data_IF_428252758486
#
_entry.id   IF_428252758486
#
_cell.length_a   1.000
_cell.length_b   1.000
_cell.length_c   1.000
_cell.angle_alpha   90.00
_cell.angle_beta   90.00
_cell.angle_gamma   90.00
#
_symmetry.space_group_name_H-M   'P 1'
#
loop_
_entity.id
_entity.type
_entity.pdbx_description
1 polymer ?
#
# COMPACT_ATOMS: atom_id res chain seq x y z
N UNK A 1 -16.66 -14.86 13.04
CA UNK A 1 -16.36 -14.23 11.66
C UNK A 1 -17.51 -13.26 11.44
N UNK A 2 -17.62 -11.90 11.45
CA UNK A 2 -18.73 -10.71 11.10
C UNK A 2 -18.79 -11.00 9.62
N UNK A 3 -19.73 -11.60 8.95
CA UNK A 3 -20.24 -11.38 7.90
C UNK A 3 -20.47 -9.96 7.25
N UNK A 4 -19.66 -9.91 5.97
CA UNK A 4 -19.29 -8.28 5.17
C UNK A 4 -21.39 -8.85 4.51
N UNK A 5 -21.95 -7.75 5.42
CA UNK A 5 -23.30 -7.83 3.93
C UNK A 5 -22.86 -6.71 3.00
N UNK A 6 -23.31 -7.75 2.18
CA UNK A 6 -23.15 -7.81 0.20
C UNK A 6 -24.21 -7.84 -0.16
N UNK A 7 -24.88 -6.75 -0.04
CA UNK A 7 -26.53 -6.11 -0.64
C UNK A 7 -25.89 -6.51 -1.96
N UNK A 8 -26.26 -8.16 -2.75
CA UNK A 8 -26.13 -8.19 -4.07
C UNK A 8 -26.99 -7.21 -4.75
N UNK A 9 -26.10 -6.12 -5.27
CA UNK A 9 -26.87 -5.28 -6.59
C UNK A 9 -26.57 -5.90 -7.55
N UNK A 10 -27.42 -5.98 -8.66
CA UNK A 10 -27.34 -6.01 -9.77
C UNK A 10 -26.33 -5.23 -11.08
N UNK A 11 -26.47 -4.16 -9.98
CA UNK A 11 -26.19 -2.80 -11.17
C UNK A 11 -24.49 -2.80 -11.34
N UNK A 12 -23.91 -3.56 -10.15
CA UNK A 12 -22.34 -3.08 -9.73
C UNK A 12 -21.65 -4.43 -9.80
N UNK A 13 -20.32 -4.59 -10.08
CA UNK A 13 -19.74 -5.34 -9.63
C UNK A 13 -18.64 -4.60 -9.06
N UNK A 14 -18.34 -4.87 -7.67
CA UNK A 14 -17.11 -4.02 -7.02
C UNK A 14 -16.14 -5.10 -6.16
N UNK A 15 -15.24 -4.26 -6.25
CA UNK A 15 -14.23 -5.29 -5.25
C UNK A 15 -13.46 -3.75 -4.48
N UNK A 16 -13.86 -3.73 -2.95
CA UNK A 16 -13.30 -2.93 -1.92
C UNK A 16 -12.15 -4.37 -1.31
N UNK A 17 -11.13 -3.29 -1.20
CA UNK A 17 -9.85 -3.83 -0.67
C UNK A 17 -9.50 -2.77 0.74
N UNK A 18 -9.54 -3.72 1.72
CA UNK A 18 -9.28 -2.62 3.24
C UNK A 18 -7.51 -3.62 3.67
N UNK A 19 -6.50 -2.49 3.23
CA UNK A 19 -5.12 -2.60 3.58
C UNK A 19 -4.75 -1.89 5.36
N UNK A 20 -4.78 -3.20 6.13
CA UNK A 20 -4.35 -2.37 7.64
C UNK A 20 -3.17 -2.99 7.85
N UNK A 21 -2.44 -1.82 8.21
CA UNK A 21 -0.95 -1.14 8.35
C UNK A 21 -0.52 -1.04 10.09
N UNK A 22 -1.90 -1.73 11.21
CA UNK A 22 -1.28 -1.37 12.42
C UNK A 22 -0.21 -2.59 12.85
N UNK A 23 0.46 -1.82 13.88
CA UNK A 23 1.08 -2.71 14.89
C UNK A 23 0.54 -3.07 15.94
N UNK A 24 0.70 -4.36 16.60
CA UNK A 24 0.17 -4.70 17.97
C UNK A 24 0.68 -4.16 19.46
N UNK A 25 -0.29 -3.67 20.23
CA UNK A 25 -0.03 -2.81 21.04
C UNK A 25 -1.30 -1.74 21.70
N UNK A 26 -0.79 -1.01 21.06
CA UNK A 26 -1.99 0.25 21.29
C UNK A 26 -3.47 0.11 20.57
N UNK A 27 -3.87 -0.74 19.61
CA UNK A 27 -5.02 -0.89 18.71
C UNK A 27 -5.43 -2.53 18.96
N UNK A 28 -4.51 -3.43 19.68
CA UNK A 28 -5.23 -4.38 19.66
C UNK A 28 -6.65 -4.83 20.73
N UNK A 29 -7.25 -5.00 20.28
CA UNK A 29 -8.75 -5.57 21.13
C UNK A 29 -9.59 -4.67 20.95
N UNK A 30 -9.56 -3.47 20.15
CA UNK A 30 -10.71 -2.16 19.86
C UNK A 30 -11.56 -2.87 18.82
N UNK A 31 -12.93 -3.57 19.14
CA UNK A 31 -13.64 -4.27 18.33
C UNK A 31 -14.13 -2.63 17.10
N UNK A 32 -14.15 -2.67 16.21
CA UNK A 32 -14.67 -1.65 14.57
C UNK A 32 -15.72 -1.39 14.91
N UNK A 33 -16.36 0.35 14.69
CA UNK A 33 -15.61 0.83 13.85
C UNK A 33 -14.70 1.91 14.33
N UNK A 34 -13.59 1.56 15.28
CA UNK A 34 -12.29 2.21 15.74
C UNK A 34 -11.11 2.15 14.98
N UNK A 35 -11.54 1.32 13.93
CA UNK A 35 -10.14 0.59 13.08
C UNK A 35 -9.29 1.84 12.73
N UNK A 36 -7.85 1.83 13.25
CA UNK A 36 -6.96 2.61 13.05
C UNK A 36 -6.57 3.04 11.37
N UNK A 37 -6.85 3.74 11.19
CA UNK A 37 -6.26 4.33 9.59
C UNK A 37 -6.21 3.59 8.34
N UNK A 38 -7.47 2.61 7.77
CA UNK A 38 -6.94 1.99 6.58
C UNK A 38 -6.92 2.80 5.66
N UNK A 39 -6.37 2.03 4.34
CA UNK A 39 -6.07 2.50 3.17
C UNK A 39 -7.44 1.46 2.58
N UNK A 40 -8.57 2.11 2.02
CA UNK A 40 -9.35 1.80 1.22
C UNK A 40 -9.18 1.92 -0.16
N UNK A 41 -9.57 0.74 -0.78
CA UNK A 41 -9.50 0.89 -2.76
C UNK A 41 -10.68 -0.09 -2.89
N UNK A 42 -11.53 0.91 -3.51
CA UNK A 42 -12.34 0.81 -4.39
C UNK A 42 -12.40 0.67 -6.23
N UNK A 43 -13.15 -0.30 -6.08
CA UNK A 43 -13.01 -0.40 -7.67
C UNK A 43 -14.55 -0.91 -8.13
N UNK A 44 -15.07 0.20 -8.69
CA UNK A 44 -16.64 -0.48 -9.30
C UNK A 44 -16.82 -0.47 -10.67
N UNK A 45 -17.41 -0.95 -10.91
CA UNK A 45 -18.25 -1.26 -12.63
C UNK A 45 -19.54 -1.44 -12.95
N UNK A 46 -19.88 -0.90 -13.42
CA UNK A 46 -21.38 -0.82 -13.84
C UNK A 46 -21.46 -2.40 -14.83
N UNK A 47 -22.63 -3.29 -14.42
CA UNK A 47 -23.01 -4.15 -15.71
C UNK A 47 -23.34 -4.35 -16.29
N UNK A 48 -24.70 -3.36 -16.22
CA UNK A 48 -25.45 -2.88 -16.83
C UNK A 48 -25.99 -0.96 -17.32
N UNK A 49 -26.08 -0.87 -18.05
CA UNK A 49 -26.70 0.45 -18.29
C UNK A 49 -27.14 1.20 -17.07
N UNK A 50 -27.37 2.20 -16.71
CA UNK A 50 -27.51 3.01 -15.52
C UNK A 50 -27.73 4.14 -16.33
N UNK A 51 -28.85 4.78 -15.44
CA UNK A 51 -29.81 6.48 -15.33
C UNK A 51 -29.11 6.71 -13.89
N UNK A 52 -28.35 7.70 -13.56
CA UNK A 52 -28.37 8.43 -12.18
C UNK A 52 -29.12 9.19 -12.05
N UNK A 53 -30.04 9.11 -10.73
CA UNK A 53 -30.95 9.46 -10.08
C UNK A 53 -31.07 11.09 -10.74
N UNK A 54 -32.25 11.83 -11.17
CA UNK A 54 -32.10 12.86 -11.91
C UNK A 54 -31.71 14.05 -11.42
N UNK A 55 -30.46 15.13 -11.62
CA UNK A 55 -30.29 16.15 -10.68
C UNK A 55 -29.11 15.48 -9.46
N UNK A 56 -28.80 14.21 -9.39
CA UNK A 56 -28.29 13.74 -8.26
C UNK A 56 -26.67 14.12 -9.13
N UNK A 57 -25.50 14.74 -7.72
CA UNK A 57 -24.81 15.42 -8.31
C UNK A 57 -23.03 14.51 -8.13
N UNK A 58 -23.46 13.47 -7.51
CA UNK A 58 -22.59 11.95 -7.50
C UNK A 58 -23.21 10.96 -7.97
N UNK A 59 -22.95 10.08 -8.64
CA UNK A 59 -22.81 8.74 -8.76
C UNK A 59 -22.39 7.82 -9.36
N UNK A 60 -21.45 6.87 -8.33
CA UNK A 60 -22.14 6.02 -7.43
C UNK A 60 -21.73 6.86 -5.93
N UNK A 61 -22.16 7.15 -5.67
CA UNK A 61 -21.94 7.25 -4.05
C UNK A 61 -21.09 5.86 -3.73
N UNK A 62 -20.69 5.39 -2.70
CA UNK A 62 -19.74 5.20 -2.33
C UNK A 62 -19.27 5.10 -0.69
N UNK A 63 -19.30 6.10 0.11
CA UNK A 63 -19.34 6.14 1.38
C UNK A 63 -19.60 7.81 2.08
N UNK A 64 -19.68 7.72 2.99
CA UNK A 64 -20.40 9.29 3.64
C UNK A 64 -19.27 9.96 4.94
N UNK A 65 -19.34 11.09 4.82
CA UNK A 65 -19.12 11.65 5.90
C UNK A 65 -20.32 12.86 6.72
N UNK A 66 -19.71 13.66 8.12
CA UNK A 66 -20.46 14.34 8.22
C UNK A 66 -21.26 15.27 7.43
N UNK A 67 -22.07 16.04 7.43
CA UNK A 67 -23.04 16.85 6.45
C UNK A 67 -22.18 18.13 6.66
N UNK A 68 -22.35 19.05 5.23
CA UNK A 68 -21.60 20.14 5.67
C UNK A 68 -20.09 20.47 6.09
N UNK A 69 -19.29 19.32 5.66
CA UNK A 69 -18.31 19.28 5.91
C UNK A 69 -17.18 20.23 5.79
N UNK A 70 -16.43 20.59 6.30
CA UNK A 70 -14.82 21.00 6.27
C UNK A 70 -14.08 20.44 5.33
N UNK A 71 -13.55 21.39 4.26
CA UNK A 71 -13.15 20.71 3.04
C UNK A 71 -11.91 21.44 3.51
N UNK A 72 -10.68 20.87 2.41
CA UNK A 72 -9.13 21.60 1.89
C UNK A 72 -8.13 20.96 0.94
N UNK A 73 -7.97 21.10 0.56
CA UNK A 73 -6.54 20.63 -0.54
C UNK A 73 -5.74 21.75 -1.29
N UNK A 74 -4.37 21.81 -1.42
CA UNK A 74 -3.34 22.20 -2.49
C UNK A 74 -4.36 23.09 -3.96
N UNK A 75 -4.56 23.80 -4.06
CA UNK A 75 -5.20 23.87 -5.15
C UNK A 75 -4.03 23.73 -6.08
N UNK A 76 -4.28 22.73 -7.62
CA UNK A 76 -3.53 22.41 -8.50
C UNK A 76 -2.75 23.54 -9.79
N UNK A 77 -3.72 24.87 -9.60
CA UNK A 77 -3.13 25.89 -10.54
C UNK A 77 -2.45 26.33 -9.64
N UNK A 78 -2.27 27.06 -8.88
CA UNK A 78 -2.13 27.92 -7.53
C UNK A 78 -1.07 27.74 -6.66
N UNK A 79 -1.19 25.95 -6.31
CA UNK A 79 -0.38 25.71 -5.07
C UNK A 79 -0.83 26.22 -3.95
N UNK A 80 -1.78 27.33 -3.71
CA UNK A 80 -2.08 27.37 -2.67
C UNK A 80 -3.20 27.07 -1.89
N UNK A 81 -3.12 26.82 -0.66
CA UNK A 81 -4.45 26.09 0.08
C UNK A 81 -5.58 26.54 -0.12
N UNK A 82 -6.84 25.79 -0.99
CA UNK A 82 -8.00 25.92 -0.76
C UNK A 82 -8.89 25.32 0.65
N UNK A 83 -9.66 26.01 1.29
CA UNK A 83 -10.11 24.99 2.26
C UNK A 83 -11.23 25.89 2.53
N UNK A 84 -12.24 25.22 3.15
CA UNK A 84 -13.72 25.99 3.66
C UNK A 84 -14.42 25.11 4.15
N UNK A 85 -15.79 25.33 4.24
CA UNK A 85 -17.12 24.56 4.70
C UNK A 85 -18.24 24.38 3.49
N UNK A 86 -18.30 23.05 3.15
CA UNK A 86 -19.39 23.26 2.08
C UNK A 86 -20.81 23.18 2.65
N UNK A 87 -21.47 24.32 2.21
CA UNK A 87 -22.93 24.23 2.76
C UNK A 87 -23.99 24.17 1.65
N UNK A 88 -23.34 24.45 0.47
CA UNK A 88 -24.19 23.81 -0.59
C UNK A 88 -23.08 23.61 -1.64
N UNK A 89 -23.71 22.53 -2.53
CA UNK A 89 -23.26 22.21 -4.05
C UNK A 89 -22.11 20.79 -3.55
N UNK A 90 -21.03 21.10 -4.37
CA UNK A 90 -20.34 19.75 -4.05
C UNK A 90 -18.48 20.31 -4.34
N UNK A 91 -17.91 19.82 -4.01
CA UNK A 91 -16.14 19.55 -4.06
C UNK A 91 -15.81 18.98 -4.70
N UNK A 92 -14.72 18.95 -5.59
CA UNK A 92 -13.71 17.77 -5.52
C UNK A 92 -12.65 17.49 -5.08
N UNK A 93 -12.25 16.42 -5.06
CA UNK A 93 -11.01 16.63 -3.77
C UNK A 93 -9.71 15.62 -4.87
N UNK A 94 -8.92 16.47 -5.00
CA UNK A 94 -7.59 15.98 -5.69
C UNK A 94 -6.80 15.03 -4.82
N UNK A 95 -6.14 14.28 -4.88
CA UNK A 95 -5.20 13.43 -4.08
C UNK A 95 -4.13 14.62 -3.17
N UNK A 96 -4.22 13.82 -1.96
CA UNK A 96 -4.24 14.71 -0.19
C UNK A 96 -5.61 15.92 0.18
N UNK A 97 -6.62 15.92 -1.09
CA UNK A 97 -8.07 16.93 -0.50
C UNK A 97 -8.65 15.86 0.42
N UNK A 98 -8.97 16.34 1.71
CA UNK A 98 -9.73 15.86 2.17
C UNK A 98 -11.00 16.69 2.77
N UNK A 99 -12.13 15.89 3.54
CA UNK A 99 -13.52 16.16 3.53
C UNK A 99 -13.94 15.20 4.72
N UNK A 100 -14.51 16.25 5.95
CA UNK A 100 -14.09 15.47 7.09
C UNK A 100 -13.45 15.02 7.52
N UNK A 101 -13.57 13.49 8.07
CA UNK A 101 -12.43 12.76 8.38
C UNK A 101 -12.07 11.98 7.20
N UNK A 102 -12.37 12.06 5.84
CA UNK A 102 -11.79 11.38 4.85
C UNK A 102 -10.81 12.05 4.27
N UNK A 103 -9.53 11.62 3.43
CA UNK A 103 -8.70 11.74 2.92
C UNK A 103 -8.88 11.19 1.73
N UNK A 104 -8.49 11.82 0.63
CA UNK A 104 -8.49 11.08 -0.76
C UNK A 104 -7.27 11.14 -1.19
N UNK A 105 -6.96 9.78 -1.43
CA UNK A 105 -5.01 9.32 -1.89
C UNK A 105 -4.86 9.08 -3.66
N UNK A 106 -6.12 9.85 -4.39
CA UNK A 106 -5.88 9.76 -5.58
C UNK A 106 -7.38 10.43 -6.41
N UNK A 107 -6.77 11.59 -6.82
CA UNK A 107 -8.25 12.60 -7.68
C UNK A 107 -9.33 11.48 -8.15
N UNK A 108 -10.54 12.29 -8.55
CA UNK A 108 -11.56 11.58 -8.76
C UNK A 108 -12.62 11.30 -7.96
N UNK A 109 -12.37 11.67 -6.46
CA UNK A 109 -13.37 11.70 -5.58
C UNK A 109 -14.60 13.51 -5.57
N UNK A 110 -15.19 13.42 -5.10
CA UNK A 110 -15.86 14.39 -4.76
C UNK A 110 -16.87 13.88 -3.38
N UNK A 111 -16.95 15.18 -2.60
CA UNK A 111 -18.28 15.48 -1.84
C UNK A 111 -19.14 16.01 -2.06
N UNK A 112 -20.56 16.23 -1.64
CA UNK A 112 -21.50 17.22 -1.52
C UNK A 112 -21.98 17.47 -0.11
N UNK A 113 -22.29 18.73 0.23
CA UNK A 113 -22.79 19.56 1.31
C UNK A 113 -23.48 18.36 2.13
N UNK A 114 -24.42 16.96 1.54
CA UNK A 114 -24.58 16.16 2.41
C UNK A 114 -24.39 15.22 3.05
N UNK A 115 -22.81 15.24 2.75
CA UNK A 115 -21.51 14.89 3.06
C UNK A 115 -21.77 13.24 2.38
N UNK A 116 -22.19 13.04 1.08
CA UNK A 116 -22.10 12.15 0.54
C UNK A 116 -20.88 12.22 -0.50
N UNK A 117 -20.14 11.28 -0.59
CA UNK A 117 -18.89 11.10 -1.31
C UNK A 117 -18.89 10.10 -2.15
N UNK A 118 -18.26 10.26 -3.61
CA UNK A 118 -18.80 9.68 -4.95
C UNK A 118 -17.93 10.15 -5.66
N UNK A 119 -18.64 9.88 -7.18
CA UNK A 119 -17.81 10.01 -8.15
C UNK A 119 -18.91 11.10 -8.67
N UNK A 120 -18.46 12.42 -9.90
CA UNK A 120 -19.42 13.38 -10.57
C UNK A 120 -20.06 12.65 -11.46
N UNK A 121 -21.32 12.90 -11.36
CA UNK A 121 -22.41 12.35 -12.34
C UNK A 121 -21.98 13.53 -13.77
N UNK A 122 -21.69 12.92 -14.78
CA UNK A 122 -21.34 13.69 -16.08
C UNK A 122 -22.86 14.36 -16.12
N UNK A 123 -22.63 15.88 -16.40
CA UNK A 123 -23.82 16.90 -16.52
C UNK A 123 -24.77 16.29 -17.65
N UNK A 124 -24.46 15.67 -18.64
CA UNK A 124 -25.25 15.52 -19.37
C UNK A 124 -25.57 13.95 -20.03
N UNK A 125 -25.53 12.84 -18.89
CA UNK A 125 -25.58 11.61 -18.81
C UNK A 125 -26.60 11.37 -18.06
N UNK A 126 -27.77 11.30 -19.36
CA UNK A 126 -28.79 10.61 -19.52
C UNK A 126 -28.65 9.02 -18.87
N UNK A 127 -28.09 8.53 -19.11
CA UNK A 127 -27.77 6.99 -19.40
C UNK A 127 -26.30 6.60 -19.09
N UNK A 128 -25.13 5.83 -18.52
CA UNK A 128 -23.85 6.14 -18.24
C UNK A 128 -23.83 4.12 -18.88
N UNK A 129 -22.99 3.71 -19.71
CA UNK A 129 -23.48 2.49 -20.05
C UNK A 129 -22.71 1.41 -19.21
N UNK A 130 -23.27 0.30 -19.69
CA UNK A 130 -22.57 -0.85 -18.99
C UNK A 130 -21.09 -0.80 -19.42
N UNK A 131 -20.10 -1.12 -18.60
CA UNK A 131 -18.60 -1.24 -18.28
C UNK A 131 -17.67 -0.14 -17.62
N UNK A 132 -18.99 0.90 -17.54
CA UNK A 132 -18.05 2.67 -16.81
C UNK A 132 -17.82 2.07 -16.03
N UNK A 133 -16.54 2.79 -15.69
CA UNK A 133 -15.68 1.75 -14.13
C UNK A 133 -15.26 2.97 -13.25
N UNK A 134 -14.97 3.17 -12.00
CA UNK A 134 -14.84 3.83 -11.36
C UNK A 134 -13.26 3.24 -10.10
N UNK A 135 -12.49 4.10 -9.81
CA UNK A 135 -11.64 3.92 -9.06
C UNK A 135 -11.59 4.77 -7.67
N UNK A 136 -11.14 4.71 -6.43
CA UNK A 136 -11.31 5.62 -5.34
C UNK A 136 -9.77 4.41 -4.38
N UNK A 137 -9.39 5.64 -4.15
CA UNK A 137 -8.23 5.20 -2.86
C UNK A 137 -8.19 5.92 -2.03
N UNK A 138 -8.80 6.14 -0.70
CA UNK A 138 -9.01 7.00 0.14
C UNK A 138 -8.62 6.14 1.79
N UNK A 139 -8.26 7.34 2.96
CA UNK A 139 -8.33 6.69 4.65
C UNK A 139 -9.23 7.23 5.32
N UNK A 140 -10.10 7.17 6.51
CA UNK A 140 -10.42 7.69 7.26
C UNK A 140 -9.80 8.02 8.78
N UNK A 141 -9.47 9.11 9.33
CA UNK A 141 -9.12 9.49 10.31
C UNK A 141 -9.84 9.30 11.32
N UNK A 142 -8.95 8.68 12.29
CA UNK A 142 -9.89 8.45 13.61
C UNK A 142 -10.80 9.79 13.67
N UNK A 143 -12.13 9.83 14.68
CA UNK A 143 -12.83 10.81 14.81
C UNK A 143 -12.44 11.30 16.32
N UNK A 144 -11.22 10.62 17.07
CA UNK A 144 -10.73 10.53 18.17
C UNK A 144 -9.65 11.24 18.34
N UNK A 145 -8.80 11.74 17.05
CA UNK A 145 -7.32 11.86 16.74
C UNK A 145 -7.63 13.49 16.78
N UNK A 146 -6.41 14.10 16.45
CA UNK A 146 -6.21 15.41 15.99
C UNK A 146 -6.22 15.18 14.48
N UNK A 147 -6.98 15.92 14.01
CA UNK A 147 -7.16 15.63 12.55
C UNK A 147 -6.34 16.57 11.67
N UNK A 148 -5.54 17.76 12.35
CA UNK A 148 -4.97 18.57 11.55
C UNK A 148 -3.81 17.84 11.79
N UNK A 149 -3.01 17.78 12.97
CA UNK A 149 -1.90 16.60 13.09
C UNK A 149 -1.86 15.54 12.32
N UNK A 150 -2.71 14.61 12.37
CA UNK A 150 -2.82 13.61 11.02
C UNK A 150 -2.74 13.77 10.04
N UNK A 151 -3.73 14.60 9.69
CA UNK A 151 -3.28 15.41 8.21
C UNK A 151 -1.58 15.64 7.61
N UNK A 152 -1.22 16.42 8.63
CA UNK A 152 0.83 16.47 8.41
C UNK A 152 1.11 15.03 8.39
N UNK A 153 0.97 14.20 9.42
CA UNK A 153 1.56 12.84 9.12
C UNK A 153 1.09 11.77 7.86
N UNK A 154 0.50 12.25 7.30
CA UNK A 154 -0.27 11.73 6.07
C UNK A 154 0.57 12.05 5.16
N UNK A 155 1.11 13.63 5.41
CA UNK A 155 1.75 14.32 3.86
C UNK A 155 0.69 14.75 3.18
N UNK A 156 -0.72 15.52 3.85
CA UNK A 156 -1.93 16.62 3.15
C UNK A 156 -1.34 17.75 3.49
N UNK A 157 -0.65 18.56 2.64
CA UNK A 157 -1.18 20.06 2.74
C UNK A 157 0.72 21.15 3.16
N UNK A 158 1.69 19.58 3.41
CA UNK A 158 2.97 20.39 3.68
C UNK A 158 3.76 19.02 3.60
N UNK A 159 5.13 19.10 3.26
CA UNK A 159 5.99 18.14 3.42
C UNK A 159 5.32 17.03 4.59
N UNK A 160 6.11 15.83 4.08
CA UNK A 160 5.86 14.71 5.20
C UNK A 160 7.08 14.78 6.30
N UNK A 161 6.50 14.37 7.68
CA UNK A 161 7.93 14.93 8.86
C UNK A 161 8.74 13.70 8.70
N UNK A 162 8.44 12.59 7.80
CA UNK A 162 9.75 11.66 7.66
C UNK A 162 9.93 12.12 6.01
N UNK A 163 11.35 11.29 6.16
CA UNK A 163 12.25 11.18 4.88
C UNK A 163 12.89 9.72 5.11
N UNK A 164 12.82 9.19 3.06
CA UNK A 164 13.40 8.56 2.75
C UNK A 164 14.32 9.04 1.82
N UNK A 165 15.12 8.36 2.03
CA UNK A 165 16.58 8.57 0.83
C UNK A 165 17.24 7.09 0.62
N UNK A 166 16.83 7.06 -0.64
CA UNK A 166 16.76 5.14 -1.34
C UNK A 166 18.15 5.43 -2.10
N UNK A 167 18.83 4.50 -1.96
CA UNK A 167 20.26 4.05 -2.73
C UNK A 167 19.74 3.04 -3.41
N UNK A 168 18.34 2.71 -3.45
CA UNK A 168 18.51 1.56 -4.71
C UNK A 168 16.68 1.65 -4.96
N UNK A 169 16.22 1.64 -6.00
CA UNK A 169 14.39 1.97 -6.25
C UNK A 169 13.93 3.31 -6.08
N UNK A 170 12.91 3.98 -6.24
CA UNK A 170 12.32 5.12 -6.12
C UNK A 170 11.29 5.24 -5.35
N UNK A 171 10.49 6.35 -4.90
CA UNK A 171 9.68 6.83 -3.85
C UNK A 171 8.80 7.31 -4.95
N UNK A 172 8.00 6.91 -5.23
CA UNK A 172 6.75 7.22 -6.17
C UNK A 172 5.95 8.17 -5.44
N UNK A 173 5.42 8.14 -4.15
CA UNK A 173 4.24 9.13 -3.51
C UNK A 173 4.53 8.81 -2.18
N UNK A 174 4.49 9.85 -1.15
CA UNK A 174 4.42 10.03 0.01
C UNK A 174 3.32 10.11 0.86
N UNK A 175 1.74 9.69 0.40
CA UNK A 175 1.04 10.53 0.57
C UNK A 175 0.46 9.78 1.21
N UNK A 176 0.49 9.37 2.59
CA UNK A 176 0.05 8.45 3.64
C UNK A 176 0.65 7.01 3.53
N UNK A 177 0.75 6.38 1.99
CA UNK A 177 1.31 4.80 1.90
C UNK A 177 2.45 5.27 1.74
N UNK A 178 4.04 5.22 1.77
CA UNK A 178 5.23 5.20 0.87
C UNK A 178 4.78 4.58 -0.77
N UNK A 179 4.98 4.54 -1.58
CA UNK A 179 4.57 4.16 -2.39
C UNK A 179 5.74 3.86 -3.77
N UNK A 180 6.20 2.86 -4.07
CA UNK A 180 7.65 2.70 -3.70
C UNK A 180 7.59 1.67 -5.35
N UNK A 181 8.63 2.16 -5.77
CA UNK A 181 9.11 1.13 -6.86
C UNK A 181 10.44 0.19 -6.94
N UNK A 182 10.28 -0.84 -6.99
CA UNK A 182 11.79 -1.72 -7.15
C UNK A 182 12.45 -2.06 -7.56
N UNK A 183 13.51 -1.90 -7.09
CA UNK A 183 14.69 -2.16 -8.56
C UNK A 183 16.40 -3.24 -7.77
N UNK A 184 16.16 -4.09 -8.64
CA UNK A 184 16.92 -5.37 -8.45
C UNK A 184 16.31 -6.35 -7.14
N UNK A 185 14.90 -6.13 -7.29
CA UNK A 185 13.97 -7.08 -6.20
C UNK A 185 13.12 -6.31 -5.26
N UNK A 186 14.11 -4.99 -4.98
CA UNK A 186 13.46 -4.46 -3.67
C UNK A 186 14.29 -2.90 -3.32
N UNK A 187 13.51 -2.32 -2.30
CA UNK A 187 14.57 -0.53 -1.93
C UNK A 187 15.67 -1.06 -1.28
N UNK A 188 16.21 0.14 -0.94
CA UNK A 188 17.11 0.36 0.49
C UNK A 188 17.68 1.90 0.22
N UNK A 189 17.84 2.03 1.91
CA UNK A 189 18.29 3.62 1.69
C UNK A 189 18.41 3.17 3.42
N UNK A 190 18.03 5.13 3.56
CA UNK A 190 18.29 5.26 5.08
C UNK A 190 16.17 5.77 5.49
N UNK A 191 16.25 5.95 6.65
CA UNK A 191 15.16 6.79 6.89
C UNK A 191 15.59 8.00 8.20
N UNK A 192 15.21 9.12 7.85
CA UNK A 192 15.09 10.16 8.45
C UNK A 192 14.08 9.81 9.35
N UNK A 193 14.49 9.77 11.28
CA UNK A 193 13.85 9.40 12.07
C UNK A 193 12.58 10.79 11.93
N UNK A 194 11.16 10.56 12.09
CA UNK A 194 10.28 11.13 12.29
C UNK A 194 10.04 10.68 14.05
N UNK A 195 10.17 11.68 15.14
CA UNK A 195 9.96 10.92 16.60
C UNK A 195 7.97 11.59 17.02
N UNK A 196 7.47 10.59 17.33
CA UNK A 196 6.19 11.11 17.40
C UNK A 196 5.53 10.13 16.73
N UNK A 197 5.77 10.04 15.13
CA UNK A 197 5.08 9.23 14.57
C UNK A 197 3.86 8.52 14.73
N UNK A 198 2.68 8.73 14.93
CA UNK A 198 1.42 7.78 15.81
C UNK A 198 1.10 6.50 14.80
N UNK A 199 1.92 5.45 14.17
CA UNK A 199 2.18 4.87 13.46
C UNK A 199 3.27 3.95 12.74
N UNK A 200 3.35 3.23 12.51
CA UNK A 200 4.65 2.38 11.63
C UNK A 200 4.32 2.95 9.91
N UNK A 201 5.05 3.29 9.47
CA UNK A 201 5.28 4.10 8.22
C UNK A 201 4.56 2.66 6.52
N UNK A 202 3.52 2.76 6.56
CA UNK A 202 3.23 1.60 5.55
C UNK A 202 3.63 1.71 4.34
N UNK A 203 4.55 0.83 3.52
CA UNK A 203 4.99 0.69 2.45
C UNK A 203 4.60 -0.07 1.18
N UNK A 204 4.11 0.59 0.17
CA UNK A 204 3.84 -0.63 -0.82
C UNK A 204 4.43 -0.58 -2.06
N UNK A 205 5.30 -1.34 -2.30
CA UNK A 205 6.65 -1.61 -3.16
C UNK A 205 6.27 -2.64 -4.18
N UNK A 206 6.15 -1.96 -5.33
CA UNK A 206 5.55 -2.38 -6.54
C UNK A 206 6.73 -2.98 -7.51
N UNK A 207 6.81 -4.29 -8.15
CA UNK A 207 7.82 -4.69 -9.11
C UNK A 207 8.36 -5.80 -8.38
N UNK A 208 7.58 -6.38 -7.33
CA UNK A 208 7.57 -7.34 -6.45
C UNK A 208 7.64 -8.93 -7.17
N UNK A 209 8.69 -9.73 -7.28
CA UNK A 209 8.41 -11.01 -7.51
C UNK A 209 7.34 -11.66 -6.07
N UNK A 210 6.64 -12.46 -6.46
CA UNK A 210 5.39 -13.30 -5.26
C UNK A 210 6.22 -14.35 -5.38
N UNK A 211 6.93 -15.19 -6.30
CA UNK A 211 7.42 -16.46 -6.10
C UNK A 211 8.98 -16.38 -5.10
N UNK A 212 9.11 -14.83 -4.65
CA UNK A 212 10.65 -15.09 -3.65
C UNK A 212 10.20 -13.94 -2.28
N UNK A 213 10.99 -14.64 -1.33
CA UNK A 213 10.55 -14.25 -0.04
C UNK A 213 11.33 -12.80 0.19
N UNK A 214 10.00 -12.06 0.58
CA UNK A 214 9.29 -10.76 1.49
C UNK A 214 9.97 -10.53 2.28
N UNK A 215 10.44 -8.98 3.01
CA UNK A 215 11.17 -9.07 4.15
C UNK A 215 11.62 -7.80 4.29
N UNK A 216 11.37 -6.88 5.23
CA UNK A 216 11.80 -5.51 5.63
C UNK A 216 12.99 -5.98 6.40
N UNK A 217 14.71 -5.49 6.23
CA UNK A 217 15.59 -5.67 7.08
C UNK A 217 15.64 -4.27 7.70
N UNK A 218 16.70 -4.17 8.81
CA UNK A 218 16.71 -3.07 9.42
C UNK A 218 18.89 -3.33 10.38
N UNK A 219 19.43 -3.11 10.31
CA UNK A 219 20.84 -3.08 11.31
C UNK A 219 20.45 -3.90 12.60
N UNK A 220 20.94 -5.02 12.51
CA UNK A 220 21.15 -5.13 14.30
C UNK A 220 19.58 -5.85 14.39
N UNK A 221 18.29 -6.16 13.72
CA UNK A 221 16.74 -6.71 13.62
C UNK A 221 16.79 -7.81 12.86
N UNK A 222 16.24 -8.62 13.18
CA UNK A 222 15.56 -10.08 12.39
C UNK A 222 14.74 -9.35 10.99
N UNK A 223 15.04 -10.06 10.34
CA UNK A 223 14.14 -9.77 9.08
C UNK A 223 12.47 -10.01 9.32
N UNK A 224 11.61 -8.80 8.48
CA UNK A 224 9.95 -8.95 9.54
C UNK A 224 9.63 -9.24 8.06
N UNK A 225 9.05 -10.41 7.86
CA UNK A 225 8.55 -10.75 6.26
C UNK A 225 7.27 -10.38 6.33
N UNK A 226 6.89 -10.48 4.92
CA UNK A 226 5.80 -9.78 4.47
C UNK A 226 5.20 -10.14 3.14
N UNK A 227 3.77 -10.45 2.70
CA UNK A 227 3.69 -10.87 1.44
C UNK A 227 3.33 -10.46 0.16
N UNK A 228 4.03 -10.67 -0.74
CA UNK A 228 3.81 -10.02 -2.30
C UNK A 228 2.55 -10.78 -3.09
N UNK A 229 1.33 -9.80 -3.25
CA UNK A 229 0.65 -10.12 -4.16
C UNK A 229 0.27 -9.34 -5.13
N UNK A 230 -0.12 -9.76 -6.82
CA UNK A 230 -0.64 -8.77 -7.65
C UNK A 230 0.71 -8.20 -7.81
N UNK A 231 2.18 -8.71 -7.99
CA UNK A 231 3.86 -7.74 -8.18
C UNK A 231 3.92 -6.51 -7.49
N UNK A 232 3.12 -6.71 -5.68
CA UNK A 232 3.41 -5.73 -4.92
C UNK A 232 3.46 -6.27 -3.49
N UNK A 233 4.32 -5.43 -2.97
CA UNK A 233 4.82 -6.22 -1.27
C UNK A 233 4.26 -4.87 -0.77
N UNK A 234 3.53 -5.33 0.62
CA UNK A 234 2.62 -4.74 1.45
C UNK A 234 3.55 -4.33 2.80
N UNK A 235 4.28 -3.68 3.62
CA UNK A 235 5.07 -3.78 4.24
C UNK A 235 5.02 -2.35 5.74
N UNK A 236 5.21 -3.00 6.46
CA UNK A 236 5.79 -1.53 7.49
C UNK A 236 7.24 -1.08 8.17
N UNK A 237 7.42 0.25 7.50
CA UNK A 237 8.86 0.81 8.98
C UNK A 237 8.59 1.27 9.67
N UNK A 238 9.32 1.31 10.99
CA UNK A 238 9.24 2.12 11.94
C UNK A 238 9.94 3.58 11.37
N UNK A 239 9.67 4.44 11.42
CA UNK A 239 10.09 5.16 10.78
C UNK A 239 10.27 6.45 12.47
N UNK A 240 10.32 5.97 13.30
CA UNK A 240 10.63 6.87 14.73
C UNK A 240 11.83 6.51 14.98
N UNK A 241 12.81 5.33 14.24
CA UNK A 241 13.92 5.55 14.44
C UNK A 241 14.47 5.79 13.09
N UNK A 242 16.14 6.53 13.15
CA UNK A 242 16.02 6.56 11.96
C UNK A 242 17.29 5.47 11.45
N UNK A 243 17.92 5.33 10.15
CA UNK A 243 18.95 4.60 9.92
C UNK A 243 18.93 3.56 8.81
N UNK A 244 19.52 2.91 8.38
CA UNK A 244 19.30 1.70 7.28
C UNK A 244 18.23 1.22 7.03
N UNK A 245 17.47 0.79 5.92
CA UNK A 245 16.79 -0.39 5.53
C UNK A 245 16.76 -0.77 4.18
N UNK A 246 16.50 -2.37 4.24
CA UNK A 246 15.63 -3.02 2.99
C UNK A 246 14.35 -3.89 2.97
N UNK A 247 13.38 -2.88 1.80
CA UNK A 247 12.18 -3.77 2.06
C UNK A 247 12.27 -4.12 0.61
N UNK A 248 12.03 -5.47 0.23
CA UNK A 248 11.67 -6.35 -1.17
C UNK A 248 11.71 -7.88 -1.42
N UNK A 249 12.21 -8.29 -2.16
CA UNK A 249 12.56 -9.56 -2.20
C UNK A 249 13.88 -10.06 -1.67
N UNK A 250 14.38 -10.97 -0.62
CA UNK A 250 15.30 -10.99 0.05
C UNK A 250 16.48 -11.88 -0.32
N UNK A 251 15.86 -12.87 -1.10
CA UNK A 251 16.38 -13.67 -1.69
C UNK A 251 15.97 -13.29 -2.96
N UNK A 252 16.82 -13.22 -4.04
CA UNK A 252 16.53 -13.24 -5.49
C UNK A 252 17.31 -14.57 -6.54
N UNK A 253 17.03 -14.56 -7.62
CA UNK A 253 17.19 -15.33 -8.73
C UNK A 253 16.96 -14.77 -10.15
N UNK A 254 17.84 -15.21 -11.00
CA UNK A 254 17.90 -14.56 -12.56
C UNK A 254 17.19 -15.18 -13.19
N UNK A 255 16.06 -16.46 -12.32
CA UNK A 255 14.90 -16.68 -13.17
C UNK A 255 13.49 -16.56 -12.13
N UNK A 256 12.83 -15.71 -12.65
CA UNK A 256 11.54 -15.25 -12.01
C UNK A 256 10.40 -16.47 -11.61
N UNK A 257 10.32 -17.59 -12.60
CA UNK A 257 9.35 -18.60 -11.74
C UNK A 257 9.95 -19.04 -11.08
N UNK A 258 11.07 -19.35 -10.29
CA UNK A 258 11.30 -20.69 -9.22
C UNK A 258 10.82 -19.60 -7.84
N UNK A 259 10.08 -20.35 -7.48
CA UNK A 259 9.48 -20.03 -6.25
C UNK A 259 10.81 -20.69 -5.08
N UNK A 260 10.94 -19.88 -3.97
CA UNK A 260 11.82 -20.05 -3.25
C UNK A 260 11.31 -19.73 -1.69
N UNK A 261 11.76 -20.47 -0.82
CA UNK A 261 11.34 -19.86 0.95
C UNK A 261 12.71 -20.08 1.41
N UNK A 262 13.03 -19.23 2.72
CA UNK A 262 14.22 -19.06 3.96
C UNK A 262 13.68 -20.61 4.79
N UNK A 263 14.71 -21.36 5.05
CA UNK A 263 14.54 -21.77 6.51
C UNK A 263 15.19 -21.42 6.91
N UNK A 264 16.11 -20.88 7.29
CA UNK A 264 17.18 -20.21 8.41
C UNK A 264 18.24 -19.16 7.34
N UNK A 265 18.43 -17.82 8.16
CA UNK A 265 19.01 -17.53 7.74
C UNK A 265 20.02 -16.61 9.03
N UNK A 266 20.87 -16.82 9.30
CA UNK A 266 22.27 -15.64 9.98
C UNK A 266 23.12 -15.48 9.86
N UNK A 267 24.25 -15.13 10.53
CA UNK A 267 25.57 -14.80 10.14
C UNK A 267 26.31 -16.00 9.34
N UNK A 268 26.30 -17.09 10.01
CA UNK A 268 26.80 -18.45 9.59
C UNK A 268 26.24 -19.11 8.36
N UNK A 269 25.29 -18.77 7.92
CA UNK A 269 24.93 -19.59 6.60
C UNK A 269 23.26 -19.21 6.51
N UNK A 270 22.94 -19.53 5.07
CA UNK A 270 21.45 -19.49 5.00
C UNK A 270 21.18 -21.08 4.20
N UNK A 271 19.83 -21.44 4.43
CA UNK A 271 19.26 -22.80 3.90
C UNK A 271 18.21 -22.16 3.19
N UNK A 272 18.00 -22.80 2.04
CA UNK A 272 16.96 -22.45 0.88
C UNK A 272 15.89 -23.66 0.52
N UNK A 273 14.78 -23.04 0.54
CA UNK A 273 14.19 -24.44 -0.49
C UNK A 273 14.00 -23.57 -1.68
N UNK A 274 13.56 -24.27 -2.68
CA UNK A 274 13.82 -23.66 -4.17
C UNK A 274 12.90 -24.80 -4.89
N UNK A 275 11.56 -24.32 -5.61
CA UNK A 275 10.97 -24.86 -6.24
C UNK A 275 11.24 -24.60 -8.24
N UNK A 276 11.58 -25.49 -8.81
CA UNK A 276 11.39 -25.19 -10.38
C UNK A 276 10.42 -26.09 -10.60
N UNK A 277 9.06 -25.31 -11.28
CA UNK A 277 8.30 -25.18 -11.40
C UNK A 277 7.81 -25.78 -13.23
N UNK A 278 9.03 -25.99 -13.67
CA UNK A 278 9.14 -26.10 -15.00
C UNK A 278 9.18 -27.30 -15.64
N UNK A 279 9.15 -27.65 -17.11
CA UNK A 279 10.06 -28.91 -17.52
C UNK A 279 11.11 -29.69 -17.97
N UNK A 280 11.79 -28.30 -17.30
CA UNK A 280 13.16 -28.50 -17.90
C UNK A 280 14.15 -27.66 -17.15
N UNK A 281 15.80 -28.46 -16.78
CA UNK A 281 16.32 -27.83 -15.77
C UNK A 281 16.86 -26.02 -15.56
N UNK A 282 16.86 -25.42 -14.44
CA UNK A 282 16.95 -24.07 -14.50
C UNK A 282 18.58 -23.71 -14.00
N UNK A 283 19.01 -23.42 -14.25
CA UNK A 283 20.28 -22.81 -13.68
C UNK A 283 20.38 -21.41 -13.88
N UNK A 284 20.60 -20.77 -12.28
CA UNK A 284 20.32 -19.60 -12.10
C UNK A 284 21.35 -19.49 -11.12
N UNK A 285 21.55 -17.67 -10.65
CA UNK A 285 22.10 -17.31 -9.60
C UNK A 285 21.26 -16.82 -8.65
N UNK A 286 21.43 -17.64 -7.39
CA UNK A 286 20.85 -17.19 -6.29
C UNK A 286 21.39 -16.25 -5.68
N UNK A 287 20.67 -15.06 -5.05
CA UNK A 287 21.51 -13.94 -4.62
C UNK A 287 20.78 -13.45 -3.62
N UNK A 288 21.33 -13.08 -2.02
CA UNK A 288 20.82 -11.64 -1.74
C UNK A 288 21.19 -10.57 -1.37
N UNK A 289 20.68 -9.49 -0.97
CA UNK A 289 20.48 -7.97 -1.48
C UNK A 289 22.20 -7.73 -0.67
N UNK A 290 22.84 -7.47 -0.87
CA UNK A 290 23.98 -6.36 -0.84
C UNK A 290 24.49 -5.59 0.61
N UNK A 291 22.96 -4.89 0.71
CA UNK A 291 22.61 -3.64 1.41
C UNK A 291 22.30 -4.52 2.63
N UNK A 292 22.25 -5.56 3.02
CA UNK A 292 21.88 -6.21 4.07
C UNK A 292 22.87 -7.01 4.84
N UNK A 293 23.21 -6.45 5.81
CA UNK A 293 24.19 -6.98 6.52
C UNK A 293 24.60 -7.50 7.90
N UNK A 294 25.38 -8.29 8.54
CA UNK A 294 24.89 -9.14 9.83
C UNK A 294 24.23 -10.82 9.26
N UNK A 295 23.82 -10.73 8.44
CA UNK A 295 23.13 -12.02 8.08
C UNK A 295 24.24 -12.87 6.64
N UNK A 296 24.18 -14.03 6.34
CA UNK A 296 25.07 -14.82 5.36
C UNK A 296 24.68 -14.01 3.98
N UNK A 297 25.83 -13.25 3.43
CA UNK A 297 25.41 -13.23 1.85
C UNK A 297 25.85 -13.90 0.72
N UNK A 298 24.50 -14.50 0.14
CA UNK A 298 24.41 -15.30 -1.09
C UNK A 298 24.82 -14.81 -2.37
N UNK A 299 25.54 -15.52 -3.00
CA UNK A 299 26.01 -14.65 -4.21
C UNK A 299 25.85 -16.50 -5.20
N UNK A 300 25.14 -17.60 -5.37
CA UNK A 300 25.89 -18.75 -5.92
C UNK A 300 24.83 -19.20 -7.23
N UNK A 301 25.82 -19.86 -7.81
CA UNK A 301 25.05 -20.74 -9.57
C UNK A 301 24.43 -21.89 -9.05
N UNK A 302 23.75 -22.38 -9.28
CA UNK A 302 22.61 -23.35 -8.87
C UNK A 302 22.16 -23.69 -10.05
N UNK A 303 22.21 -25.30 -10.03
CA UNK A 303 20.84 -25.95 -11.40
C UNK A 303 19.87 -26.54 -9.81
N UNK A 304 18.81 -26.88 -10.51
CA UNK A 304 17.43 -26.82 -10.07
C UNK A 304 16.63 -27.84 -11.10
N UNK A 305 16.83 -29.01 -10.46
CA UNK A 305 16.20 -30.27 -11.53
C UNK A 305 14.87 -29.65 -11.87
N UNK A 306 14.15 -30.17 -13.24
CA UNK A 306 12.67 -29.69 -13.68
C UNK A 306 11.53 -30.79 -12.81
N UNK A 307 10.61 -29.62 -12.47
CA UNK A 307 9.44 -30.44 -11.45
C UNK A 307 10.19 -30.89 -10.21
N UNK A 308 10.84 -30.33 -9.60
CA UNK A 308 11.97 -30.37 -8.54
C UNK A 308 11.38 -29.06 -7.33
N UNK A 309 11.46 -29.56 -5.82
CA UNK A 309 11.82 -29.05 -4.87
C UNK A 309 12.71 -29.40 -4.19
N UNK A 310 13.71 -28.61 -3.91
CA UNK A 310 15.69 -28.89 -3.64
C UNK A 310 15.96 -27.98 -2.39
N UNK A 311 16.25 -28.53 -1.32
CA UNK A 311 16.86 -27.95 -0.28
C UNK A 311 18.61 -27.67 -0.38
N UNK A 312 19.09 -26.63 -0.69
CA UNK A 312 20.20 -25.69 -0.50
C UNK A 312 20.41 -25.19 0.75
N UNK A 313 21.99 -26.14 1.61
CA UNK A 313 21.77 -25.16 2.68
C UNK A 313 23.61 -24.37 2.31
N UNK A 314 24.02 -23.44 2.47
CA UNK A 314 25.40 -22.29 2.20
C UNK A 314 25.77 -21.86 3.62
N UNK A 315 26.72 -21.79 3.64
CA UNK A 315 27.31 -20.93 5.35
C UNK A 315 29.31 -21.36 5.16
N UNK A 316 29.65 -20.94 6.52
CA UNK A 316 30.85 -21.52 6.59
C UNK A 316 30.92 -23.18 6.37
N UNK A 317 31.41 -24.38 5.85
CA UNK A 317 32.07 -25.31 6.15
C UNK A 317 32.70 -25.31 7.91
N UNK A 318 31.71 -26.07 8.67
CA UNK A 318 32.90 -26.24 9.82
C UNK A 318 33.87 -27.59 9.80
N UNK A 319 34.89 -27.00 9.48
CA UNK A 319 36.33 -27.54 9.47
C UNK A 319 36.05 -28.38 10.67
#
# INVERSE_FOLDING_TARGET
MPSQGTVATRLYQGRVRYHDFNYPGAWQGRQTPQVPMLLIDVELRLRMAAEPEAGAALFPVITQVGPQPGYGFADSATGQPAAGKLETGWVDLPAGGWAGDLVSLMPGLSVDARGRVGFRTPPDAVLLPAGTAWRARYVRIPPDADMAAMRNWLGVGTAVPWRLELSRGAVESTLYVATLRSEAGGVAGQVEAAPGMPYALPLCIAGLNGNWPAAVWRPGAEPVWFGVFEGAGWARLDATQAGAFVAGNVLTAGRPELRMSILRWDAKGIAVEVNNPTAEPVQTTLSTPPEITGLYRLSREVEVPPGSLVRLEFGEEVQ
#
